data_IF_255113886979
#
_entry.id   IF_255113886979
#
_cell.length_a   1.000
_cell.length_b   1.000
_cell.length_c   1.000
_cell.angle_alpha   90.00
_cell.angle_beta   90.00
_cell.angle_gamma   90.00
#
_symmetry.space_group_name_H-M   'P 1'
#
loop_
_entity.id
_entity.type
_entity.pdbx_description
1 polymer ?
#
# COMPACT_ATOMS: atom_id res chain seq x y z
N UNK A 1 -6.65 -15.22 3.25
CA UNK A 1 -6.37 -13.68 3.36
C UNK A 1 -5.76 -13.18 4.57
N UNK A 2 -4.43 -12.91 4.80
CA UNK A 2 -3.65 -12.34 5.64
C UNK A 2 -3.41 -10.95 5.47
N UNK A 3 -3.70 -9.58 6.06
CA UNK A 3 -3.45 -8.64 5.59
C UNK A 3 -4.35 -7.42 4.74
N UNK A 4 -4.23 -6.42 4.66
CA UNK A 4 -4.78 -5.37 4.19
C UNK A 4 -4.22 -5.55 2.55
N UNK A 5 -4.43 -6.65 1.35
CA UNK A 5 -3.76 -6.11 0.00
C UNK A 5 -4.54 -5.16 -0.78
N UNK A 6 -3.97 -4.26 -1.21
CA UNK A 6 -4.67 -3.09 -1.97
C UNK A 6 -3.95 -3.03 -3.10
N UNK A 7 -4.64 -3.00 -4.25
CA UNK A 7 -4.06 -3.46 -5.59
C UNK A 7 -4.12 -2.00 -6.50
N UNK A 8 -2.83 -1.56 -6.28
CA UNK A 8 -2.23 -0.56 -7.21
C UNK A 8 -1.04 -0.51 -7.76
N UNK A 9 -0.66 0.03 -8.68
CA UNK A 9 0.71 0.04 -9.32
C UNK A 9 1.41 1.63 -10.14
N UNK A 10 2.29 1.77 -10.41
CA UNK A 10 2.82 3.16 -11.31
C UNK A 10 3.11 1.98 -12.55
N UNK A 11 3.17 0.57 -12.35
CA UNK A 11 3.57 0.23 -13.49
C UNK A 11 2.08 -0.31 -14.64
N UNK A 12 1.94 0.63 -15.87
CA UNK A 12 0.89 0.60 -16.75
C UNK A 12 0.15 -0.80 -17.19
N UNK A 13 1.78 -1.92 -17.40
CA UNK A 13 1.54 -3.19 -17.75
C UNK A 13 1.31 -4.06 -16.55
N UNK A 14 1.23 -3.77 -15.58
CA UNK A 14 0.46 -4.65 -14.20
C UNK A 14 -0.50 -4.07 -14.43
N UNK A 15 -1.08 -3.14 -13.98
CA UNK A 15 -2.44 -2.50 -13.87
C UNK A 15 -2.98 -3.49 -14.84
N UNK A 16 -2.77 -3.28 -16.44
CA UNK A 16 -3.31 -3.77 -17.59
C UNK A 16 -3.62 -5.33 -17.13
N UNK A 17 -2.58 -6.08 -16.81
CA UNK A 17 -2.62 -7.47 -16.68
C UNK A 17 -3.57 -7.66 -15.69
N UNK A 18 -4.00 -7.20 -14.30
CA UNK A 18 -5.12 -7.18 -13.31
C UNK A 18 -6.28 -6.84 -13.98
N UNK A 19 -6.36 -5.96 -14.44
CA UNK A 19 -7.52 -5.49 -15.60
C UNK A 19 -7.95 -6.70 -16.81
N UNK A 20 -7.07 -7.47 -17.00
CA UNK A 20 -7.27 -8.59 -18.00
C UNK A 20 -7.60 -9.59 -16.90
N UNK A 21 -7.89 -9.81 -16.15
CA UNK A 21 -8.06 -11.32 -14.96
C UNK A 21 -8.98 -10.42 -14.56
N UNK A 22 -9.64 -9.51 -14.30
CA UNK A 22 -10.63 -9.11 -13.30
C UNK A 22 -10.40 -7.60 -13.72
N UNK A 23 -11.82 -7.03 -14.86
CA UNK A 23 -12.26 -5.72 -15.30
C UNK A 23 -12.98 -4.86 -13.87
N UNK A 24 -12.19 -3.44 -14.34
CA UNK A 24 -13.24 -2.39 -13.07
C UNK A 24 -14.43 -2.27 -13.40
N UNK A 25 -15.05 -2.18 -12.10
CA UNK A 25 -16.59 -2.12 -12.22
C UNK A 25 -17.07 -1.00 -13.18
N UNK A 26 -18.40 -1.13 -13.95
CA UNK A 26 -19.13 -0.67 -14.97
C UNK A 26 -19.71 0.45 -14.31
N UNK A 27 -20.71 -0.11 -13.14
CA UNK A 27 -21.48 -0.11 -11.98
C UNK A 27 -21.53 0.15 -10.74
N UNK A 28 -21.94 1.17 -9.99
CA UNK A 28 -21.91 0.83 -8.68
C UNK A 28 -21.91 -0.23 -7.98
N UNK A 29 -21.53 -0.75 -6.84
CA UNK A 29 -21.67 -1.85 -5.85
C UNK A 29 -23.12 -1.02 -4.68
N UNK A 30 -23.72 -2.35 -4.39
CA UNK A 30 -24.73 -2.04 -3.26
C UNK A 30 -24.28 -1.13 -2.22
N UNK A 31 -23.27 -1.03 -1.50
CA UNK A 31 -22.66 -0.38 -0.53
C UNK A 31 -22.59 1.14 -0.98
N UNK A 32 -22.19 1.11 -2.34
CA UNK A 32 -21.83 2.87 -2.91
C UNK A 32 -23.04 3.15 -3.12
N UNK A 33 -24.14 2.40 -3.77
CA UNK A 33 -25.10 3.31 -3.74
C UNK A 33 -26.07 3.30 -2.37
N UNK A 34 -25.69 2.91 -1.57
CA UNK A 34 -26.71 2.78 0.17
C UNK A 34 -26.13 4.04 0.45
N UNK A 35 -24.52 4.08 0.09
CA UNK A 35 -23.82 5.05 1.46
C UNK A 35 -23.76 6.55 -0.02
N UNK A 36 -23.97 6.82 -0.75
CA UNK A 36 -24.17 7.43 -1.61
C UNK A 36 -23.24 8.16 -2.09
N UNK A 37 -22.11 7.02 -2.26
CA UNK A 37 -20.18 6.86 -2.80
C UNK A 37 -20.38 7.53 -4.02
N UNK A 38 -19.66 8.33 -4.88
CA UNK A 38 -19.47 9.02 -5.99
C UNK A 38 -18.05 8.18 -6.34
N UNK A 39 -17.90 7.40 -7.40
CA UNK A 39 -16.59 7.20 -7.81
C UNK A 39 -16.38 6.95 -9.25
N UNK A 40 -15.27 6.71 -9.90
CA UNK A 40 -14.78 6.66 -11.33
C UNK A 40 -15.40 5.22 -11.70
N UNK A 41 -15.99 5.21 -12.95
CA UNK A 41 -16.90 4.02 -12.97
C UNK A 41 -16.33 3.53 -14.57
N UNK A 42 -15.65 2.14 -14.49
CA UNK A 42 -14.92 2.09 -15.89
C UNK A 42 -15.64 2.07 -17.20
N UNK A 43 -16.20 2.53 -18.08
CA UNK A 43 -17.57 2.54 -19.10
C UNK A 43 -16.94 1.01 -19.75
N UNK A 44 -18.13 0.21 -20.11
CA UNK A 44 -18.20 -0.91 -20.61
C UNK A 44 -17.96 -2.02 -19.25
N UNK A 45 -17.52 -1.30 -18.50
CA UNK A 45 -17.29 -2.62 -17.04
C UNK A 45 -18.28 -3.34 -16.64
N UNK A 46 -18.02 -4.74 -16.06
CA UNK A 46 -19.22 -5.15 -15.46
C UNK A 46 -20.01 -4.64 -14.18
N UNK A 47 -20.86 -4.87 -13.83
CA UNK A 47 -22.27 -4.67 -13.21
C UNK A 47 -21.69 -5.50 -11.58
N UNK A 48 -21.40 -5.27 -10.48
CA UNK A 48 -20.99 -5.57 -9.49
C UNK A 48 -21.78 -6.85 -8.80
N UNK A 49 -23.01 -6.62 -9.41
CA UNK A 49 -24.56 -6.77 -8.64
C UNK A 49 -24.63 -8.51 -9.13
N UNK A 50 -23.93 -8.44 -10.76
CA UNK A 50 -24.41 -9.37 -11.73
C UNK A 50 -23.23 -10.18 -11.58
N UNK A 51 -21.91 -9.73 -11.41
CA UNK A 51 -20.61 -10.55 -11.22
C UNK A 51 -19.89 -10.68 -10.26
N UNK A 52 -18.94 -11.76 -10.06
CA UNK A 52 -18.51 -11.90 -8.75
C UNK A 52 -16.92 -11.10 -9.17
N UNK A 53 -16.26 -12.00 -10.58
CA UNK A 53 -15.55 -11.53 -11.57
C UNK A 53 -14.95 -9.96 -11.93
N UNK A 54 -15.01 -8.97 -10.72
CA UNK A 54 -14.80 -7.66 -10.63
C UNK A 54 -13.80 -7.05 -9.82
N UNK A 55 -12.97 -5.92 -10.37
CA UNK A 55 -12.40 -5.28 -9.24
C UNK A 55 -13.38 -3.87 -8.85
N UNK A 56 -13.48 -3.90 -7.91
CA UNK A 56 -14.13 -2.34 -7.06
C UNK A 56 -12.84 -1.06 -6.97
N UNK A 57 -13.47 -0.41 -7.11
CA UNK A 57 -12.65 0.91 -7.01
C UNK A 57 -13.19 1.51 -5.23
N UNK A 58 -12.57 1.46 -4.61
CA UNK A 58 -12.23 1.68 -3.39
C UNK A 58 -11.36 3.08 -3.00
N UNK A 59 -12.43 3.59 -1.97
CA UNK A 59 -11.38 5.04 -1.54
C UNK A 59 -10.61 4.53 0.11
N UNK A 60 -9.30 4.64 0.03
CA UNK A 60 -8.46 4.75 1.16
C UNK A 60 -8.80 5.16 2.19
N UNK A 61 -9.41 4.89 3.32
CA UNK A 61 -9.28 5.32 4.97
C UNK A 61 -8.66 4.74 5.44
N UNK A 62 -7.44 5.62 5.61
CA UNK A 62 -6.29 5.17 6.74
C UNK A 62 -6.23 6.45 7.74
N UNK A 63 -6.41 5.85 9.52
CA UNK A 63 -6.29 6.72 10.55
C UNK A 63 -5.31 6.25 11.46
N UNK A 64 -4.90 7.21 12.03
CA UNK A 64 -3.64 6.84 13.13
C UNK A 64 -4.42 7.23 14.10
N UNK A 65 -5.02 6.23 15.15
CA UNK A 65 -5.04 6.32 16.47
C UNK A 65 -4.26 6.67 17.35
N UNK A 66 -4.38 7.28 17.87
CA UNK A 66 -3.02 8.12 19.08
C UNK A 66 -4.11 8.70 20.44
N UNK A 67 -3.74 8.51 21.01
CA UNK A 67 -4.22 9.48 23.17
C UNK A 67 -5.88 9.47 22.82
N UNK A 68 -6.39 8.17 22.44
CA UNK A 68 -8.20 7.81 22.37
C UNK A 68 -8.64 8.76 21.07
N UNK A 69 -7.84 9.11 20.05
CA UNK A 69 -8.37 10.08 18.93
C UNK A 69 -7.81 9.47 17.67
N UNK A 70 -8.75 9.80 16.90
CA UNK A 70 -8.44 9.59 15.43
C UNK A 70 -7.61 10.91 14.00
N UNK A 71 -6.64 10.09 13.60
CA UNK A 71 -6.23 11.67 13.13
C UNK A 71 -6.14 10.83 12.03
N UNK A 72 -6.40 11.55 10.73
CA UNK A 72 -6.30 11.33 9.38
C UNK A 72 -4.99 11.11 8.72
N UNK A 73 -5.22 10.03 7.95
CA UNK A 73 -3.86 9.69 7.03
C UNK A 73 -3.55 10.08 6.28
N UNK A 74 -3.00 10.96 4.88
CA UNK A 74 -1.92 11.74 5.81
C UNK A 74 -1.64 12.63 7.02
N UNK A 75 -1.24 13.19 8.05
CA UNK A 75 -1.38 14.20 9.10
C UNK A 75 -1.88 15.36 7.70
N UNK A 76 -3.33 16.17 8.49
CA UNK A 76 -3.15 17.48 7.61
C UNK A 76 -3.65 18.44 8.71
N UNK A 77 -3.09 19.55 8.55
CA UNK A 77 -3.58 20.75 9.34
C UNK A 77 -4.98 21.01 9.30
N UNK A 78 -6.04 20.60 10.01
CA UNK A 78 -7.14 20.20 9.78
C UNK A 78 -7.54 21.01 11.09
N UNK A 79 -9.38 21.45 10.98
CA UNK A 79 -9.94 22.14 12.51
C UNK A 79 -10.01 20.92 13.37
N UNK A 80 -10.27 19.31 13.15
CA UNK A 80 -10.87 18.70 13.44
C UNK A 80 -8.53 18.05 14.05
N UNK A 81 -7.65 17.95 13.31
CA UNK A 81 -6.63 17.96 13.75
C UNK A 81 -5.90 18.64 14.70
N UNK A 82 -6.23 20.05 14.77
CA UNK A 82 -5.99 20.91 15.95
C UNK A 82 -6.86 20.64 17.00
N UNK A 83 -7.98 20.40 17.10
CA UNK A 83 -8.80 20.20 18.01
C UNK A 83 -8.57 18.94 19.05
N UNK A 84 -7.96 17.70 18.21
CA UNK A 84 -7.63 16.66 18.70
C UNK A 84 -6.33 16.82 19.11
N UNK A 85 -5.37 17.31 18.74
CA UNK A 85 -3.99 17.38 19.34
C UNK A 85 -4.03 18.72 20.63
N UNK A 86 -4.99 19.66 20.64
CA UNK A 86 -5.35 20.43 21.52
C UNK A 86 -4.44 21.76 21.25
N UNK A 87 -4.53 22.73 21.50
CA UNK A 87 -4.20 24.39 21.14
C UNK A 87 -2.56 24.14 21.38
N UNK A 88 -2.35 23.30 22.66
CA UNK A 88 -0.66 24.15 23.07
C UNK A 88 0.17 23.10 22.73
N UNK A 89 -0.38 21.52 22.08
CA UNK A 89 0.79 20.76 21.33
C UNK A 89 0.74 21.02 19.94
N UNK A 90 -0.03 21.91 19.37
CA UNK A 90 0.14 22.35 17.87
C UNK A 90 0.53 23.45 17.78
N UNK A 91 0.89 24.44 19.12
CA UNK A 91 1.48 25.41 18.78
C UNK A 91 3.02 24.62 19.33
N UNK A 92 3.40 23.87 19.75
CA UNK A 92 4.08 22.83 20.26
C UNK A 92 5.17 22.35 18.65
N UNK A 93 4.09 21.88 18.28
CA UNK A 93 4.31 21.25 16.67
C UNK A 93 4.86 22.50 15.53
N UNK A 94 3.91 23.40 15.71
CA UNK A 94 4.33 24.23 14.65
C UNK A 94 5.85 25.20 15.00
N UNK A 95 6.21 25.64 16.31
CA UNK A 95 7.79 26.16 16.55
C UNK A 95 8.84 25.29 16.27
N UNK A 96 8.25 24.07 16.71
CA UNK A 96 9.33 22.61 16.37
C UNK A 96 9.47 22.15 14.77
N UNK A 97 8.55 22.58 14.34
CA UNK A 97 8.80 22.40 12.63
C UNK A 97 9.24 23.59 12.15
N UNK A 98 9.37 24.83 12.49
CA UNK A 98 10.46 26.32 12.60
C UNK A 98 11.51 25.99 12.91
N UNK A 99 11.64 25.36 13.90
CA UNK A 99 13.16 25.06 14.29
C UNK A 99 13.98 24.37 13.80
N UNK A 100 13.12 22.95 13.49
CA UNK A 100 13.92 22.08 12.37
C UNK A 100 14.05 22.23 11.07
N UNK A 101 13.38 23.39 10.51
CA UNK A 101 13.46 24.05 9.05
C UNK A 101 15.02 25.19 9.23
N UNK A 102 14.86 25.01 10.30
CA UNK A 102 16.50 26.30 10.54
C UNK A 102 17.29 25.31 10.80
N UNK A 103 17.84 24.73 12.29
CA UNK A 103 18.80 24.09 12.61
C UNK A 103 18.72 22.40 12.11
N UNK A 104 19.36 22.28 10.89
CA UNK A 104 19.36 21.06 10.27
C UNK A 104 19.73 19.75 11.53
N UNK A 105 19.76 18.83 11.68
CA UNK A 105 20.45 17.54 12.24
C UNK A 105 21.14 16.82 10.81
N UNK A 106 22.21 16.35 11.39
CA UNK A 106 22.47 15.44 10.12
C UNK A 106 21.81 14.10 10.05
N UNK A 107 21.69 13.69 9.23
CA UNK A 107 20.84 12.62 8.81
C UNK A 107 21.13 11.60 8.81
N UNK A 108 21.67 10.67 10.01
CA UNK A 108 22.44 9.74 9.63
C UNK A 108 21.52 8.22 10.28
N UNK A 109 20.20 8.85 10.52
CA UNK A 109 19.23 7.61 11.14
C UNK A 109 17.71 8.21 10.79
N UNK A 110 17.13 7.18 10.89
CA UNK A 110 15.46 7.58 10.74
C UNK A 110 15.47 8.51 11.95
N UNK A 111 15.33 8.77 12.73
CA UNK A 111 15.00 9.76 13.73
C UNK A 111 15.52 11.11 13.11
N UNK A 112 16.74 11.14 12.60
CA UNK A 112 17.01 12.81 12.74
C UNK A 112 16.80 13.18 11.15
N UNK A 113 16.23 11.75 10.55
CA UNK A 113 15.43 12.10 9.12
C UNK A 113 13.50 12.65 9.15
N UNK A 114 13.26 11.93 10.32
CA UNK A 114 11.84 12.53 10.46
C UNK A 114 12.00 13.79 11.33
N UNK A 115 12.67 14.34 12.11
CA UNK A 115 12.75 15.36 13.16
C UNK A 115 13.11 16.60 11.95
N UNK A 116 13.89 16.48 10.98
CA UNK A 116 13.98 17.58 9.96
C UNK A 116 13.12 17.83 9.22
N UNK A 117 12.26 16.92 8.99
CA UNK A 117 11.14 17.30 8.02
C UNK A 117 9.62 17.39 8.61
N UNK A 118 9.53 17.26 10.04
CA UNK A 118 8.16 17.18 11.29
C UNK A 118 8.58 17.96 11.81
N UNK A 119 9.56 18.01 12.97
CA UNK A 119 10.46 18.97 14.27
C UNK A 119 9.92 17.30 15.24
N UNK A 120 10.83 17.79 16.21
CA UNK A 120 11.09 16.52 17.11
C UNK A 120 9.62 16.72 17.82
N UNK A 121 8.47 17.83 18.29
CA UNK A 121 7.39 17.14 18.81
C UNK A 121 5.74 16.51 17.83
N UNK A 122 6.28 16.69 16.70
CA UNK A 122 5.60 15.82 16.03
C UNK A 122 6.71 14.21 15.58
N UNK A 123 7.40 14.17 15.23
CA UNK A 123 8.27 13.17 15.69
C UNK A 123 7.77 11.67 16.78
N UNK A 124 8.03 12.57 18.02
CA UNK A 124 8.00 11.87 18.82
C UNK A 124 6.47 11.50 19.14
N UNK A 125 5.15 12.69 18.41
CA UNK A 125 3.64 11.91 18.91
C UNK A 125 3.18 11.06 17.75
N UNK A 126 3.71 11.03 16.69
CA UNK A 126 2.98 10.36 15.43
C UNK A 126 3.96 8.67 14.84
N UNK A 127 5.41 9.25 15.25
CA UNK A 127 6.47 8.00 14.46
C UNK A 127 7.32 7.53 15.37
N UNK A 128 7.84 8.41 16.68
CA UNK A 128 8.56 7.68 17.77
C UNK A 128 7.79 6.13 18.13
N UNK A 129 7.37 5.91 18.69
CA UNK A 129 6.61 4.97 19.61
C UNK A 129 5.87 3.98 18.26
N UNK A 130 5.70 4.58 17.12
CA UNK A 130 5.22 3.77 16.27
C UNK A 130 5.86 2.81 15.06
N UNK A 131 7.14 3.18 15.07
CA UNK A 131 8.13 2.74 14.48
C UNK A 131 8.93 1.83 15.43
N UNK A 132 9.08 1.92 16.70
CA UNK A 132 9.79 1.21 17.43
C UNK A 132 8.89 -0.47 17.70
N UNK A 133 7.48 0.08 17.90
CA UNK A 133 6.62 -1.17 17.70
C UNK A 133 6.52 -2.00 16.51
N UNK A 134 6.73 -1.31 15.33
CA UNK A 134 6.20 -2.16 14.16
C UNK A 134 7.81 -2.47 13.85
N UNK A 135 8.65 -1.84 14.01
CA UNK A 135 10.08 -2.69 13.97
C UNK A 135 10.98 -3.15 14.81
N UNK A 136 10.42 -2.97 15.94
CA UNK A 136 11.10 -3.97 17.24
C UNK A 136 12.69 -3.10 17.70
N UNK A 137 12.91 -2.12 17.12
CA UNK A 137 14.21 -1.30 17.19
C UNK A 137 14.13 0.45 17.62
N UNK A 138 15.00 0.95 18.17
CA UNK A 138 14.59 1.68 17.96
C UNK A 138 15.33 2.84 16.68
N UNK A 139 14.19 3.76 16.58
CA UNK A 139 14.61 4.45 15.40
C UNK A 139 16.09 5.42 14.90
N UNK A 140 16.68 5.63 16.29
CA UNK A 140 18.12 5.33 16.08
C UNK A 140 18.94 5.09 15.97
N UNK A 141 19.02 3.48 15.94
CA UNK A 141 19.32 2.29 14.86
C UNK A 141 19.26 2.05 13.60
N UNK A 142 18.16 3.06 12.62
CA UNK A 142 17.56 2.78 11.46
C UNK A 142 17.69 3.42 10.70
N UNK A 143 18.86 3.42 9.30
CA UNK A 143 19.64 4.38 8.55
C UNK A 143 18.44 5.19 8.06
N UNK A 144 18.78 6.13 7.90
CA UNK A 144 17.84 7.73 7.00
C UNK A 144 17.62 6.89 5.77
N UNK A 145 18.23 6.40 4.97
CA UNK A 145 17.67 5.98 3.47
C UNK A 145 16.51 5.49 3.36
N UNK A 146 16.18 4.41 4.65
CA UNK A 146 14.91 4.02 4.52
C UNK A 146 14.06 4.25 4.71
N UNK A 147 13.84 5.61 5.40
CA UNK A 147 12.77 6.64 5.60
C UNK A 147 12.86 7.55 4.33
N UNK A 148 13.85 7.61 3.62
CA UNK A 148 14.17 8.36 2.46
C UNK A 148 13.60 7.68 1.00
N UNK A 149 13.33 6.39 0.90
CA UNK A 149 12.54 5.56 0.25
C UNK A 149 10.86 5.41 0.28
N UNK A 150 10.47 5.77 1.66
CA UNK A 150 9.45 5.65 2.03
C UNK A 150 8.55 7.25 1.81
N UNK A 151 9.04 8.48 2.31
CA UNK A 151 8.70 9.89 2.70
C UNK A 151 9.38 10.33 1.32
N UNK A 152 9.71 10.39 0.25
CA UNK A 152 10.04 10.84 -0.50
C UNK A 152 8.92 12.01 -1.44
N UNK A 153 8.99 12.80 -0.92
CA UNK A 153 8.13 14.05 -1.43
C UNK A 153 6.83 14.78 -0.21
N UNK A 154 6.75 14.02 1.32
CA UNK A 154 6.30 14.33 2.23
C UNK A 154 6.91 15.86 2.10
N UNK A 155 6.48 16.92 1.61
CA UNK A 155 7.05 18.62 2.85
C UNK A 155 5.61 18.81 3.26
N UNK A 156 5.51 19.28 4.57
CA UNK A 156 4.69 19.82 5.10
C UNK A 156 4.34 20.95 4.77
N UNK A 157 5.35 21.64 4.02
CA UNK A 157 5.33 22.89 3.69
C UNK A 157 4.42 22.94 2.35
N UNK A 158 4.49 21.75 1.33
CA UNK A 158 3.86 21.91 0.04
C UNK A 158 2.70 21.62 0.31
N UNK A 159 2.08 19.99 1.42
CA UNK A 159 1.03 20.15 2.04
C UNK A 159 0.09 21.64 2.62
N UNK A 160 0.75 22.04 3.12
CA UNK A 160 0.30 23.51 3.90
C UNK A 160 -0.01 24.67 2.86
N UNK A 161 1.04 24.33 1.96
CA UNK A 161 0.83 25.77 0.35
C UNK A 161 0.12 25.43 -0.42
N UNK A 162 -0.32 24.15 -0.46
CA UNK A 162 -1.18 23.39 -1.22
C UNK A 162 -2.82 23.28 -0.50
N UNK A 163 -3.05 23.45 1.01
CA UNK A 163 -4.04 23.70 0.97
C UNK A 163 -4.63 24.95 1.25
N UNK A 164 -3.94 26.48 1.39
CA UNK A 164 -3.94 27.44 1.39
C UNK A 164 -4.66 28.04 -0.24
N UNK A 165 -4.04 27.39 -1.08
CA UNK A 165 -4.18 27.17 -2.48
C UNK A 165 -5.50 26.73 -2.90
N UNK A 166 -5.71 25.27 -2.44
CA UNK A 166 -7.12 24.52 -3.12
C UNK A 166 -8.49 25.45 -3.32
N UNK A 167 -8.69 26.34 -2.78
CA UNK A 167 -9.91 27.30 -3.22
C UNK A 167 -9.65 27.29 -4.63
N UNK A 168 -8.61 27.29 -5.28
CA UNK A 168 -8.68 27.87 -6.83
C UNK A 168 -7.71 26.96 -8.14
N UNK A 169 -7.61 25.18 -7.56
CA UNK A 169 -6.80 24.76 -8.50
C UNK A 169 -7.91 23.43 -8.76
N UNK A 170 -8.82 23.28 -9.78
CA UNK A 170 -8.98 21.69 -9.79
C UNK A 170 -8.14 21.42 -10.61
N UNK A 171 -7.72 20.10 -9.90
CA UNK A 171 -6.45 18.91 -10.00
C UNK A 171 -7.05 18.65 -11.80
N UNK A 172 -5.64 18.58 -13.02
CA UNK A 172 -5.40 17.58 -14.58
C UNK A 172 -4.67 17.83 -14.46
N UNK A 173 -3.35 16.57 -13.85
CA UNK A 173 -2.38 16.19 -14.14
C UNK A 173 -2.19 15.39 -13.38
N UNK A 174 -2.25 13.98 -13.60
CA UNK A 174 -2.15 12.99 -12.73
C UNK A 174 -0.64 12.28 -13.08
N UNK A 175 -0.14 13.35 -13.03
CA UNK A 175 1.58 12.66 -12.97
C UNK A 175 2.21 13.02 -11.31
N UNK A 176 2.70 11.64 -10.70
CA UNK A 176 3.22 11.23 -9.59
C UNK A 176 2.93 11.64 -8.27
N UNK A 177 1.86 10.80 -7.87
CA UNK A 177 1.60 10.41 -7.02
C UNK A 177 1.96 9.63 -5.72
N UNK A 178 2.81 9.84 -4.99
CA UNK A 178 3.50 9.27 -3.90
C UNK A 178 2.72 7.85 -3.53
N UNK A 179 3.41 7.33 -3.53
CA UNK A 179 2.55 5.87 -2.59
C UNK A 179 1.45 5.53 -1.23
N UNK A 180 2.11 7.06 -0.23
CA UNK A 180 1.50 7.12 0.70
C UNK A 180 0.28 8.25 0.42
N UNK A 181 -0.02 8.65 -0.66
CA UNK A 181 -1.28 9.52 -0.56
C UNK A 181 -1.95 9.31 -1.87
N UNK A 182 -1.63 8.10 -2.48
CA UNK A 182 -3.42 7.25 -2.97
C UNK A 182 -4.42 7.09 -2.45
N UNK A 183 -5.50 8.04 -3.19
CA UNK A 183 -6.27 8.40 -2.26
C UNK A 183 -7.79 7.20 -2.68
N UNK A 184 -7.64 6.22 -4.04
CA UNK A 184 -8.12 5.40 -4.41
C UNK A 184 -7.31 4.11 -4.94
N UNK A 185 -7.66 2.72 -4.93
CA UNK A 185 -7.31 1.48 -5.16
C UNK A 185 -8.19 0.62 -5.63
N UNK A 186 -7.40 -0.38 -6.62
CA UNK A 186 -8.83 -1.80 -7.17
C UNK A 186 -9.09 -2.58 -5.93
N UNK A 187 -9.87 -3.31 -5.68
CA UNK A 187 -10.07 -4.48 -5.15
C UNK A 187 -10.77 -5.51 -5.47
N UNK A 188 -10.66 -6.49 -5.95
CA UNK A 188 -11.20 -7.43 -5.82
C UNK A 188 -12.14 -7.92 -5.55
N UNK A 189 -13.57 -8.02 -5.68
CA UNK A 189 -15.02 -7.94 -5.23
C UNK A 189 -15.44 -9.16 -3.19
N UNK A 190 -14.72 -10.57 -3.54
CA UNK A 190 -14.59 -11.21 -2.77
C UNK A 190 -12.83 -11.31 -2.02
N UNK A 191 -12.21 -10.37 -1.93
CA UNK A 191 -10.61 -9.87 -1.74
C UNK A 191 -9.75 -10.29 -2.33
N UNK A 192 -8.50 -10.55 -1.92
CA UNK A 192 -7.29 -9.97 -2.77
C UNK A 192 -6.88 -11.47 -2.99
N UNK A 193 -7.37 -12.70 -2.86
CA UNK A 193 -7.31 -14.08 -3.24
C UNK A 193 -7.78 -14.23 -3.86
N UNK A 194 -9.08 -13.95 -4.29
CA UNK A 194 -9.85 -13.97 -5.63
C UNK A 194 -9.23 -13.52 -7.04
N UNK A 195 -8.05 -12.79 -6.94
CA UNK A 195 -7.51 -12.32 -8.39
C UNK A 195 -6.48 -13.33 -8.32
N UNK A 196 -5.99 -14.28 -7.23
CA UNK A 196 -4.93 -15.31 -7.87
C UNK A 196 -5.76 -16.58 -8.10
N UNK A 197 -7.04 -17.04 -7.21
CA UNK A 197 -7.84 -17.82 -7.93
C UNK A 197 -8.30 -17.90 -9.37
N UNK A 198 -8.62 -16.57 -9.46
CA UNK A 198 -8.92 -16.33 -10.87
C UNK A 198 -8.03 -16.75 -12.45
N UNK A 199 -6.32 -16.06 -11.43
CA UNK A 199 -5.53 -16.61 -12.49
C UNK A 199 -5.03 -17.89 -12.33
N UNK A 200 -5.20 -18.92 -11.25
CA UNK A 200 -5.13 -20.01 -11.26
C UNK A 200 -6.06 -20.86 -12.27
N UNK A 201 -7.23 -20.53 -12.41
CA UNK A 201 -8.44 -20.89 -13.00
C UNK A 201 -8.03 -20.87 -14.31
N UNK A 202 -7.65 -19.76 -14.78
CA UNK A 202 -7.15 -19.55 -15.94
C UNK A 202 -6.23 -20.62 -16.32
N UNK A 203 -5.19 -20.53 -15.92
CA UNK A 203 -3.50 -21.32 -15.95
C UNK A 203 -4.26 -22.85 -16.03
N UNK A 204 -4.87 -23.26 -15.38
CA UNK A 204 -6.17 -25.10 -15.77
C UNK A 204 -6.78 -24.67 -17.12
N UNK A 205 -7.26 -23.72 -17.42
CA UNK A 205 -8.01 -23.55 -18.48
C UNK A 205 -7.40 -24.04 -19.61
N UNK A 206 -5.83 -23.32 -19.73
CA UNK A 206 -5.20 -23.64 -20.82
C UNK A 206 -4.07 -25.00 -20.45
N UNK A 207 -4.82 -26.49 -19.85
CA UNK A 207 -4.33 -26.87 -19.69
C UNK A 207 -2.77 -27.24 -18.84
N UNK A 208 -2.47 -25.76 -17.88
CA UNK A 208 -2.00 -26.19 -17.03
C UNK A 208 -2.07 -26.67 -15.82
N UNK A 209 -1.15 -27.44 -14.88
CA UNK A 209 -1.48 -28.18 -13.70
C UNK A 209 -0.97 -27.56 -12.54
N UNK A 210 -1.53 -27.10 -11.76
CA UNK A 210 -1.18 -26.91 -10.13
C UNK A 210 -1.76 -27.52 -8.69
N UNK A 211 -0.12 -28.35 -8.68
CA UNK A 211 0.01 -29.08 -7.34
C UNK A 211 -0.34 -28.16 -5.97
N UNK A 212 -1.23 -28.34 -5.22
CA UNK A 212 -1.32 -27.57 -3.94
C UNK A 212 -0.99 -28.79 -2.71
N UNK A 213 -0.52 -27.91 -1.50
CA UNK A 213 0.17 -29.15 -0.79
C UNK A 213 0.99 -29.75 -1.09
N UNK A 214 2.35 -29.38 -2.12
CA UNK A 214 3.12 -30.09 -2.66
C UNK A 214 4.58 -29.26 -1.98
N UNK A 215 5.45 -29.99 -1.34
CA UNK A 215 6.31 -29.07 -0.59
C UNK A 215 7.35 -30.00 -1.16
N UNK A 216 8.07 -29.10 -1.77
CA UNK A 216 10.00 -29.28 -2.58
C UNK A 216 10.74 -29.49 -1.62
N UNK A 217 10.93 -30.57 -1.94
CA UNK A 217 12.13 -31.01 -0.51
C UNK A 217 13.74 -30.74 -0.85
N UNK A 218 13.72 -31.40 -2.77
CA UNK A 218 15.04 -31.27 -2.91
C UNK A 218 14.75 -31.05 -4.39
N UNK A 219 16.14 -30.38 -5.41
CA UNK A 219 15.99 -30.06 -6.30
C UNK A 219 17.14 -31.19 -7.33
N UNK A 220 16.83 -31.67 -7.95
CA UNK A 220 17.74 -33.07 -9.05
C UNK A 220 18.81 -32.43 -9.88
N UNK A 221 19.72 -32.47 -9.55
CA UNK A 221 20.89 -31.57 -10.59
C UNK A 221 21.80 -32.97 -11.48
N UNK A 222 22.28 -33.24 -12.62
CA UNK A 222 23.30 -33.48 -13.35
C UNK A 222 23.68 -32.89 -14.18
N UNK A 223 25.03 -33.03 -13.99
CA UNK A 223 25.79 -31.98 -15.07
C UNK A 223 25.88 -30.59 -14.80
N UNK A 224 25.74 -30.49 -13.90
CA UNK A 224 25.07 -28.77 -13.96
C UNK A 224 24.05 -28.30 -14.27
N UNK A 225 22.78 -28.61 -14.50
CA UNK A 225 21.40 -28.82 -14.74
C UNK A 225 20.35 -29.07 -14.06
N UNK A 226 19.61 -28.45 -13.85
CA UNK A 226 18.49 -29.00 -13.01
C UNK A 226 17.32 -30.09 -13.70
N UNK A 227 17.41 -31.63 -13.55
CA UNK A 227 16.73 -32.58 -14.41
C UNK A 227 15.68 -32.83 -13.37
N UNK A 228 15.16 -32.47 -12.37
CA UNK A 228 13.80 -32.37 -11.77
C UNK A 228 13.75 -31.68 -10.47
N UNK A 229 12.44 -31.67 -9.66
CA UNK A 229 12.57 -30.92 -8.29
C UNK A 229 11.18 -32.75 -7.41
N UNK A 230 12.04 -32.91 -6.27
CA UNK A 230 11.19 -33.57 -5.75
C UNK A 230 10.31 -32.79 -4.54
N UNK A 231 9.09 -33.47 -4.81
CA UNK A 231 8.11 -32.83 -3.75
C UNK A 231 7.58 -34.02 -2.61
N UNK A 232 7.43 -33.43 -1.43
CA UNK A 232 6.46 -34.12 -0.72
C UNK A 232 4.98 -33.95 -1.15
N UNK A 233 4.11 -34.90 -1.42
CA UNK A 233 2.49 -34.71 -1.22
C UNK A 233 1.97 -35.80 -0.04
N UNK A 234 0.37 -35.42 -0.14
CA UNK A 234 -0.11 -36.14 1.04
C UNK A 234 0.10 -37.45 0.84
N UNK A 235 0.32 -38.30 -0.08
CA UNK A 235 0.63 -39.67 -0.78
C UNK A 235 1.67 -40.20 -0.92
N UNK A 236 3.32 -39.36 -0.39
CA UNK A 236 4.00 -39.62 -0.57
C UNK A 236 5.11 -38.53 -1.68
N UNK A 237 5.90 -38.77 -1.62
CA UNK A 237 7.08 -38.36 -2.22
C UNK A 237 6.89 -38.57 -3.90
N UNK A 238 7.15 -37.31 -5.13
CA UNK A 238 7.01 -36.96 -5.82
C UNK A 238 7.68 -36.37 -7.18
N UNK A 239 8.17 -36.47 -7.92
CA UNK A 239 8.97 -36.17 -9.03
C UNK A 239 8.86 -35.58 -9.93
N UNK A 240 8.92 -34.11 -10.21
CA UNK A 240 8.58 -33.51 -11.45
C UNK A 240 9.36 -33.34 -12.18
N UNK A 241 9.49 -33.34 -13.55
CA UNK A 241 10.18 -33.30 -14.84
C UNK A 241 9.86 -32.05 -15.74
N UNK A 242 10.80 -31.42 -16.22
CA UNK A 242 10.36 -30.46 -17.11
C UNK A 242 12.09 -30.32 -17.83
N UNK A 243 11.48 -29.18 -18.97
CA UNK A 243 12.87 -28.64 -20.07
C UNK A 243 13.36 -27.16 -19.05
N UNK A 244 12.11 -26.34 -18.21
CA UNK A 244 12.82 -25.44 -17.37
C UNK A 244 12.13 -24.98 -16.05
N UNK A 245 12.57 -24.77 -14.99
CA UNK A 245 12.69 -24.87 -13.76
C UNK A 245 12.81 -23.24 -13.58
N UNK A 246 11.77 -22.77 -12.86
CA UNK A 246 11.64 -21.57 -12.23
C UNK A 246 11.03 -21.65 -10.64
N UNK A 247 12.48 -21.07 -9.69
CA UNK A 247 11.50 -20.70 -8.31
C UNK A 247 11.31 -19.06 -8.15
N UNK A 248 10.45 -19.22 -7.44
CA UNK A 248 10.19 -17.59 -6.83
C UNK A 248 10.12 -17.47 -5.46
#
# INVERSE_FOLDING_TARGET
DIGGHRFFSKNDEVMDFWRTLMPIQGAPSKDDALLGREKPLAPGGPDPEKTDRVMLVRTRVSRIFFRRKFFAYPISLSGETIRNMGVANTLKAGFGYVWSAVFKKKETNLKNFYINRFGAPLYKMFFEDYTEKVWGVNPDSISADWGAQRVKGLSLFKALWTMVKKPFVRNTDGKKVETSLIEQFIYPKKGPGQLWETLADEVVARGGVIVKNARVKQVLTENGRVTGVVAEEKDGEKTYKGEYYLSS
#
